data_IF_217968272048
#
_entry.id   IF_217968272048
#
_cell.length_a   1.000
_cell.length_b   1.000
_cell.length_c   1.000
_cell.angle_alpha   90.00
_cell.angle_beta   90.00
_cell.angle_gamma   90.00
#
_symmetry.space_group_name_H-M   'P 1'
#
loop_
_entity.id
_entity.type
_entity.pdbx_description
1 polymer ?
#
# COMPACT_ATOMS: atom_id res chain seq x y z
N UNK A 1 -3.40 0.17 12.17
CA UNK A 1 -2.96 0.69 13.38
C UNK A 1 -1.36 0.48 13.09
N UNK A 2 -0.89 -0.17 11.90
CA UNK A 2 0.53 -0.68 11.63
C UNK A 2 1.80 0.98 11.72
N UNK A 3 1.74 1.69 11.12
CA UNK A 3 2.68 2.48 11.86
C UNK A 3 2.64 2.98 12.80
N UNK A 4 1.58 3.42 14.08
CA UNK A 4 1.53 3.41 15.48
C UNK A 4 1.86 2.41 16.08
N UNK A 5 1.82 1.46 15.85
CA UNK A 5 2.33 0.09 16.53
C UNK A 5 3.78 0.77 16.83
N UNK A 6 4.26 0.16 15.45
CA UNK A 6 5.69 0.27 14.89
C UNK A 6 6.60 1.40 15.83
N UNK A 7 5.66 2.91 15.89
CA UNK A 7 6.17 3.64 16.59
C UNK A 7 6.30 3.90 18.28
N UNK A 8 5.66 2.55 18.93
CA UNK A 8 5.53 2.57 20.23
C UNK A 8 4.75 3.99 20.96
N UNK A 9 5.77 3.71 21.98
CA UNK A 9 5.50 5.47 23.10
C UNK A 9 5.81 6.78 22.35
N UNK A 10 7.32 6.47 21.37
CA UNK A 10 7.31 7.66 20.77
C UNK A 10 6.40 8.41 19.74
N UNK A 11 5.17 8.81 19.86
CA UNK A 11 4.54 9.68 19.18
C UNK A 11 4.78 11.05 19.11
N UNK A 12 6.12 11.36 18.41
CA UNK A 12 6.83 12.34 17.76
C UNK A 12 6.05 12.61 16.10
N UNK A 13 5.99 13.41 15.44
CA UNK A 13 5.65 13.79 13.92
C UNK A 13 7.26 13.03 12.99
N UNK A 14 8.49 13.30 13.92
CA UNK A 14 9.37 12.87 13.74
C UNK A 14 9.60 11.32 12.93
N UNK A 15 9.29 10.53 14.20
CA UNK A 15 9.24 9.22 14.77
C UNK A 15 7.84 8.36 13.56
N UNK A 16 6.89 9.09 13.59
CA UNK A 16 5.43 8.57 13.06
C UNK A 16 6.13 8.81 11.15
N UNK A 17 6.68 9.95 10.61
CA UNK A 17 6.92 9.90 9.23
C UNK A 17 8.29 9.03 9.18
N UNK A 18 8.85 8.85 9.70
CA UNK A 18 10.49 7.54 9.87
C UNK A 18 9.52 6.00 9.53
N UNK A 19 8.45 5.50 10.38
CA UNK A 19 8.10 4.87 10.28
C UNK A 19 6.68 4.51 9.09
N UNK A 20 6.49 5.29 8.73
CA UNK A 20 5.58 5.77 7.78
C UNK A 20 6.45 5.48 6.36
N UNK A 21 7.91 6.07 6.23
CA UNK A 21 8.60 6.17 4.77
C UNK A 21 9.09 5.06 5.21
N UNK A 22 8.71 3.68 5.67
CA UNK A 22 9.49 2.73 5.78
C UNK A 22 8.40 1.20 5.64
N UNK A 23 7.15 1.33 4.95
CA UNK A 23 6.24 0.33 5.03
C UNK A 23 6.69 -0.36 3.27
N UNK A 24 6.75 -1.78 4.06
CA UNK A 24 6.22 -2.69 3.14
C UNK A 24 5.73 -3.86 3.38
N UNK A 25 4.33 -4.23 2.84
CA UNK A 25 3.68 -5.32 3.45
C UNK A 25 2.47 -5.29 2.66
N UNK A 26 1.78 -6.31 2.83
CA UNK A 26 0.76 -6.76 2.23
C UNK A 26 -0.15 -7.23 2.96
N UNK A 27 -1.55 -6.60 2.75
CA UNK A 27 -2.60 -6.63 3.36
C UNK A 27 -3.81 -7.65 2.33
N UNK A 28 -4.90 -8.21 3.69
CA UNK A 28 -5.78 -9.29 2.60
C UNK A 28 -7.06 -8.21 1.70
N UNK A 29 -6.93 -7.11 1.93
CA UNK A 29 -7.94 -6.53 1.14
C UNK A 29 -7.48 -6.07 0.06
N UNK A 30 -6.57 -6.46 -0.43
CA UNK A 30 -5.31 -5.93 -1.58
C UNK A 30 -6.04 -6.81 -2.34
N UNK A 31 -5.51 -6.48 -3.80
CA UNK A 31 -5.64 -7.47 -5.18
C UNK A 31 -4.21 -8.17 -4.80
N UNK A 32 -4.22 -9.16 -5.41
CA UNK A 32 -3.34 -10.58 -5.06
C UNK A 32 -1.94 -9.73 -6.25
N UNK A 33 -0.92 -9.34 -5.34
CA UNK A 33 0.30 -9.07 -6.06
C UNK A 33 0.47 -7.12 -5.56
N UNK A 34 -0.59 -6.55 -5.37
CA UNK A 34 -0.29 -5.36 -4.85
C UNK A 34 0.27 -4.98 -3.26
N UNK A 35 0.99 -4.49 -3.04
CA UNK A 35 1.64 -4.81 -1.43
C UNK A 35 1.65 -2.96 -1.62
N UNK A 36 1.88 -2.88 -0.11
CA UNK A 36 1.91 -1.09 0.26
C UNK A 36 3.29 -1.07 0.19
N UNK A 37 3.77 0.02 -0.14
CA UNK A 37 5.52 0.14 0.14
C UNK A 37 5.61 1.76 -0.12
N UNK A 38 6.68 2.03 0.92
CA UNK A 38 6.78 3.56 1.28
C UNK A 38 8.34 3.32 0.93
N UNK A 39 9.12 4.95 0.69
CA UNK A 39 10.30 5.06 1.18
C UNK A 39 10.94 6.72 2.22
N UNK A 40 11.81 6.64 2.59
CA UNK A 40 11.94 8.14 2.75
C UNK A 40 12.05 9.51 1.21
N UNK A 41 12.06 8.88 0.16
CA UNK A 41 12.19 10.29 -1.03
C UNK A 41 10.22 9.76 -1.55
N UNK A 42 9.36 8.65 -1.15
CA UNK A 42 8.60 8.39 -1.91
C UNK A 42 7.48 7.65 -0.75
N UNK A 43 6.47 8.78 -0.89
CA UNK A 43 4.99 8.33 0.50
C UNK A 43 4.04 7.88 -0.21
N UNK A 44 3.76 7.30 -1.26
CA UNK A 44 2.57 7.09 -2.29
C UNK A 44 2.51 5.31 -2.25
N UNK A 45 1.37 5.41 -1.28
CA UNK A 45 1.51 3.71 -0.20
C UNK A 45 0.92 2.69 -1.26
N UNK A 46 0.69 2.99 -2.43
CA UNK A 46 -0.25 1.98 -3.75
C UNK A 46 0.30 2.23 -4.65
N UNK A 47 1.02 1.80 -5.69
CA UNK A 47 1.46 2.11 -6.72
C UNK A 47 0.95 1.25 -8.00
N UNK A 48 0.50 0.19 -7.59
CA UNK A 48 0.07 -0.81 -8.27
C UNK A 48 -1.24 -0.84 -8.40
N UNK A 49 -1.27 -1.07 -9.97
CA UNK A 49 -3.06 -1.54 -10.24
C UNK A 49 -2.65 -2.96 -11.03
N UNK A 50 -4.38 -3.39 -11.55
CA UNK A 50 -4.69 -4.20 -12.33
C UNK A 50 -5.79 -3.41 -13.44
N UNK A 51 -5.91 -3.97 -14.18
CA UNK A 51 -6.97 -3.60 -15.09
C UNK A 51 -8.16 -4.22 -14.66
N UNK A 52 -9.42 -4.02 -14.65
CA UNK A 52 -10.75 -4.27 -14.68
C UNK A 52 -11.40 -3.70 -16.12
N UNK A 53 -12.45 -5.00 -16.38
CA UNK A 53 -13.62 -4.64 -17.15
C UNK A 53 -14.54 -4.83 -16.71
N UNK A 54 -15.73 -3.84 -17.03
CA UNK A 54 -16.98 -4.34 -16.62
C UNK A 54 -17.86 -5.03 -17.40
N UNK A 55 -18.38 -6.08 -17.60
CA UNK A 55 -18.68 -7.10 -18.19
C UNK A 55 -20.53 -6.87 -17.88
N UNK A 56 -21.11 -6.33 -17.85
CA UNK A 56 -22.97 -5.79 -17.57
C UNK A 56 -22.95 -5.78 -16.12
N UNK A 57 -22.72 -6.45 -15.55
CA UNK A 57 -22.47 -6.68 -14.29
C UNK A 57 -21.76 -6.47 -12.63
N UNK A 58 -20.95 -6.75 -13.30
CA UNK A 58 -19.42 -6.55 -12.11
C UNK A 58 -18.26 -6.17 -13.07
N UNK A 59 -17.57 -5.66 -12.17
CA UNK A 59 -15.77 -5.28 -12.72
C UNK A 59 -15.32 -6.33 -12.80
N UNK A 60 -14.76 -7.24 -13.51
CA UNK A 60 -13.92 -8.41 -13.30
C UNK A 60 -12.16 -7.82 -13.26
N UNK A 61 -11.65 -8.34 -13.03
CA UNK A 61 -9.82 -8.23 -13.50
C UNK A 61 -9.19 -9.34 -14.50
N UNK A 62 -8.25 -8.39 -14.78
CA UNK A 62 -7.52 -9.17 -16.18
C UNK A 62 -6.41 -8.89 -16.66
N UNK A 63 -5.63 -9.32 -16.54
CA UNK A 63 -4.28 -9.07 -17.30
C UNK A 63 -3.43 -8.99 -15.86
N UNK A 64 -2.26 -8.84 -15.93
CA UNK A 64 -1.30 -8.55 -14.61
C UNK A 64 -1.16 -7.41 -14.34
N UNK A 65 -0.75 -7.01 -12.90
CA UNK A 65 -0.42 -6.22 -12.06
C UNK A 65 0.54 -5.56 -12.76
N UNK A 66 0.79 -3.99 -13.13
CA UNK A 66 1.52 -2.91 -13.86
C UNK A 66 1.58 -1.80 -12.04
N UNK A 67 3.36 -1.74 -12.53
CA UNK A 67 3.87 -0.62 -11.29
C UNK A 67 4.73 -1.48 -10.34
N UNK A 68 5.73 -0.25 -9.60
CA UNK A 68 7.17 -0.44 -9.03
C UNK A 68 6.88 -1.61 -8.38
#
# INVERSE_FOLDING_TARGET
>A
THVLQKAGDNLTRENIMKQAASLDLTLPMLLPGVNIKTSATDFYPIEREQLAKFDGKTWQLFGKVYGP
#
